data_IF_469580159900
#
_entry.id   IF_469580159900
#
_cell.length_a   1.000
_cell.length_b   1.000
_cell.length_c   1.000
_cell.angle_alpha   90.00
_cell.angle_beta   90.00
_cell.angle_gamma   90.00
#
_symmetry.space_group_name_H-M   'P 1'
#
loop_
_entity.id
_entity.type
_entity.pdbx_description
1 polymer ?
#
# COMPACT_ATOMS: atom_id res chain seq x y z
N UNK A 1 -21.83 4.41 -11.98
CA UNK A 1 -19.79 4.92 -11.50
C UNK A 1 -19.32 3.83 -10.53
N UNK A 2 -17.87 3.72 -10.52
CA UNK A 2 -17.60 3.38 -9.42
C UNK A 2 -17.72 3.34 -7.85
N UNK A 3 -17.92 4.43 -7.58
CA UNK A 3 -18.70 4.58 -6.17
C UNK A 3 -19.69 3.31 -5.49
N UNK A 4 -20.56 3.53 -6.83
CA UNK A 4 -21.82 2.88 -6.29
C UNK A 4 -21.84 1.42 -6.85
N UNK A 5 -20.97 0.96 -7.42
CA UNK A 5 -20.44 -0.32 -7.82
C UNK A 5 -19.75 -1.22 -6.66
N UNK A 6 -18.71 0.00 -5.39
CA UNK A 6 -17.91 -1.13 -4.85
C UNK A 6 -18.66 -0.69 -3.46
N UNK A 7 -19.98 -0.02 -3.13
CA UNK A 7 -20.73 0.37 -2.24
C UNK A 7 -21.09 -0.87 -1.69
N UNK A 8 -21.38 -2.00 -1.86
CA UNK A 8 -21.54 -2.98 -0.76
C UNK A 8 -20.48 -3.32 -0.33
N UNK A 9 -19.23 -3.51 -0.35
CA UNK A 9 -17.89 -4.03 -0.17
C UNK A 9 -17.28 -2.78 0.44
N UNK A 10 -17.00 -1.85 -0.15
CA UNK A 10 -15.95 -0.98 0.06
C UNK A 10 -16.15 0.65 -0.29
N UNK A 11 -15.35 2.02 -0.02
CA UNK A 11 -15.99 3.06 0.11
C UNK A 11 -14.84 3.52 -0.70
N UNK A 12 -14.71 4.95 -1.26
CA UNK A 12 -14.07 5.58 -2.12
C UNK A 12 -13.80 6.78 -0.94
N UNK A 13 -12.31 6.86 -0.73
CA UNK A 13 -11.51 7.98 0.20
C UNK A 13 -10.80 8.37 -0.45
N UNK A 14 -10.39 9.88 -0.89
CA UNK A 14 -9.20 10.94 -1.21
C UNK A 14 -7.80 10.40 -0.49
N UNK A 15 -6.85 10.79 -1.66
CA UNK A 15 -5.25 9.87 -0.92
C UNK A 15 -4.96 11.65 -0.12
N UNK A 16 -3.97 11.83 0.79
CA UNK A 16 -3.44 10.26 1.22
C UNK A 16 -4.64 10.23 2.38
N UNK A 17 -4.76 8.35 2.26
CA UNK A 17 -5.71 7.67 2.91
C UNK A 17 -5.23 7.12 4.43
N UNK A 18 -5.37 7.61 5.50
CA UNK A 18 -5.06 7.32 6.91
C UNK A 18 -5.02 6.91 7.41
N UNK A 19 -5.54 5.24 8.35
CA UNK A 19 -5.91 5.08 9.18
C UNK A 19 -5.35 4.20 10.08
N UNK A 20 -6.02 3.33 11.04
CA UNK A 20 -5.10 2.56 12.05
C UNK A 20 -6.17 1.04 12.36
N UNK A 21 -5.19 0.50 12.22
CA UNK A 21 -5.65 -1.18 12.28
C UNK A 21 -4.24 -2.03 12.97
N UNK A 22 -4.99 -2.75 13.73
CA UNK A 22 -4.18 -3.97 14.47
C UNK A 22 -3.30 -2.99 15.43
N UNK A 23 -3.28 -1.63 15.84
CA UNK A 23 -3.07 -1.13 16.42
C UNK A 23 -1.04 -0.51 15.84
N UNK A 24 -1.57 -0.75 14.26
CA UNK A 24 -0.41 0.15 13.91
C UNK A 24 -1.35 1.03 12.43
N UNK A 25 -0.53 1.89 12.27
CA UNK A 25 -0.80 3.04 11.79
C UNK A 25 -0.59 3.57 10.25
N UNK A 26 -1.54 3.25 8.99
CA UNK A 26 -1.03 2.69 7.86
C UNK A 26 -1.25 4.09 7.31
N UNK A 27 -0.78 4.63 6.27
CA UNK A 27 -0.59 5.17 4.79
C UNK A 27 -0.87 4.76 3.17
N UNK A 28 -1.55 4.69 3.03
CA UNK A 28 -1.94 4.49 1.42
C UNK A 28 -2.19 5.68 0.77
N UNK A 29 -1.15 5.71 -0.43
CA UNK A 29 -0.89 6.81 -1.17
C UNK A 29 -0.69 6.59 -2.73
N UNK A 30 -1.23 6.83 -3.83
CA UNK A 30 -0.55 6.26 -5.14
C UNK A 30 0.67 6.50 -5.78
N UNK A 31 0.78 7.79 -5.39
CA UNK A 31 2.65 8.78 -6.13
C UNK A 31 3.26 9.43 -5.71
N UNK A 32 2.74 9.76 -4.08
CA UNK A 32 3.49 10.84 -3.22
C UNK A 32 4.24 9.52 -2.27
N UNK A 33 4.65 8.58 -2.48
CA UNK A 33 5.88 7.32 -1.78
C UNK A 33 6.85 8.15 -1.46
N UNK A 34 7.80 8.84 -2.11
CA UNK A 34 8.65 9.02 -1.38
C UNK A 34 9.07 11.17 -1.11
N UNK A 35 7.52 11.46 -0.91
CA UNK A 35 7.15 12.17 -0.06
C UNK A 35 8.12 12.26 1.77
N UNK A 36 8.99 13.19 1.81
CA UNK A 36 9.87 12.84 2.71
C UNK A 36 9.35 12.93 4.49
N UNK A 37 8.01 14.10 4.20
CA UNK A 37 7.28 13.95 5.78
C UNK A 37 6.56 12.69 5.97
N UNK A 38 6.26 11.63 5.40
CA UNK A 38 5.84 10.15 5.27
C UNK A 38 6.71 9.63 6.32
N UNK A 39 7.66 9.77 5.18
CA UNK A 39 8.93 8.59 6.19
C UNK A 39 9.77 9.12 6.91
N UNK A 40 9.82 10.36 7.32
CA UNK A 40 10.63 11.51 8.71
C UNK A 40 9.56 11.68 9.64
N UNK A 41 8.35 11.81 9.56
CA UNK A 41 7.65 11.96 10.44
C UNK A 41 7.75 10.49 11.71
N UNK A 42 8.22 9.31 11.38
CA UNK A 42 7.36 8.16 11.84
C UNK A 42 6.21 7.97 12.36
N UNK A 43 5.05 8.51 12.10
CA UNK A 43 3.85 8.17 12.52
C UNK A 43 3.89 6.96 11.85
N UNK A 44 3.94 6.55 10.75
CA UNK A 44 3.53 5.03 10.19
C UNK A 44 4.04 4.13 10.11
N UNK A 45 3.41 3.18 10.01
CA UNK A 45 4.51 1.52 10.60
C UNK A 45 4.21 1.07 9.41
N UNK A 46 2.85 1.37 8.53
CA UNK A 46 2.82 0.92 7.26
C UNK A 46 2.67 1.98 6.38
N UNK A 47 3.47 1.95 4.98
CA UNK A 47 3.20 3.24 3.84
C UNK A 47 2.98 2.21 2.81
N UNK A 48 1.81 1.74 1.88
CA UNK A 48 1.29 1.54 0.66
C UNK A 48 0.96 2.25 0.03
N UNK A 49 1.80 2.22 -1.59
CA UNK A 49 1.81 2.59 -2.33
C UNK A 49 1.70 2.31 -3.67
N UNK A 50 1.87 2.64 -5.13
CA UNK A 50 1.62 1.87 -6.30
C UNK A 50 2.57 2.98 -7.41
N UNK A 51 1.58 2.71 -8.38
CA UNK A 51 1.90 4.15 -9.57
C UNK A 51 3.17 3.58 -10.45
N UNK A 52 4.20 2.86 -9.95
CA UNK A 52 5.71 2.10 -10.64
C UNK A 52 5.56 1.11 -11.44
N UNK A 53 4.31 0.02 -11.06
CA UNK A 53 3.51 -1.09 -11.37
C UNK A 53 4.95 -2.24 -10.93
N UNK A 54 5.78 -1.66 -10.23
CA UNK A 54 7.17 -2.61 -9.98
C UNK A 54 6.84 -3.28 -8.50
N UNK A 55 6.62 -4.76 -7.89
CA UNK A 55 6.21 -4.76 -7.06
C UNK A 55 7.55 -4.32 -6.31
N UNK A 56 7.42 -4.19 -4.86
CA UNK A 56 8.79 -3.28 -3.77
C UNK A 56 8.24 -3.82 -2.58
N UNK A 57 9.07 -4.37 -1.39
CA UNK A 57 8.86 -4.17 -0.35
C UNK A 57 10.20 -4.13 0.47
N UNK A 58 10.20 -2.70 0.95
CA UNK A 58 11.81 -1.88 1.65
C UNK A 58 11.08 -1.43 2.80
N UNK A 59 11.87 -1.18 3.91
CA UNK A 59 11.61 -1.10 5.61
C UNK A 59 12.88 0.87 5.30
N UNK A 60 11.83 2.16 5.84
CA UNK A 60 12.83 2.95 5.67
C UNK A 60 12.57 3.55 7.10
N UNK A 61 13.74 3.64 8.08
CA UNK A 61 13.31 3.81 9.55
C UNK A 61 12.82 2.42 10.31
N UNK A 62 11.76 2.42 11.02
CA UNK A 62 9.82 1.91 11.83
C UNK A 62 9.13 1.62 10.66
N UNK A 63 9.19 2.30 9.22
CA UNK A 63 8.00 2.03 8.61
C UNK A 63 8.34 1.15 7.06
N UNK A 64 7.45 0.27 7.58
CA UNK A 64 7.55 -0.85 6.46
C UNK A 64 6.98 -0.41 4.40
N UNK A 65 7.58 -0.39 3.81
CA UNK A 65 6.97 0.62 2.23
C UNK A 65 6.47 -0.94 1.45
N UNK A 66 5.69 -0.72 1.19
CA UNK A 66 4.91 -1.91 0.24
C UNK A 66 4.14 -0.97 -1.31
N UNK A 67 4.47 -1.59 -2.24
CA UNK A 67 3.94 -1.51 -3.51
C UNK A 67 4.16 -3.31 -3.83
N UNK A 68 2.41 -3.47 -4.03
CA UNK A 68 2.17 -4.57 -4.66
C UNK A 68 1.89 -5.11 -5.84
N UNK A 69 2.97 -4.07 -6.49
CA UNK A 69 3.48 -3.84 -8.22
C UNK A 69 1.83 -3.39 -8.74
N UNK A 70 1.71 -4.73 -9.96
CA UNK A 70 0.59 -4.70 -10.91
C UNK A 70 -0.51 -5.96 -11.06
N UNK A 71 -1.81 -5.85 -10.52
CA UNK A 71 -2.24 -6.93 -10.34
C UNK A 71 -2.85 -7.38 -11.86
N UNK A 72 -3.14 -6.17 -12.81
CA UNK A 72 -3.64 -6.54 -14.75
C UNK A 72 -2.73 -7.16 -15.13
N UNK A 73 -1.17 -6.91 -14.82
CA UNK A 73 0.14 -7.74 -15.77
C UNK A 73 0.54 -6.49 -16.79
N UNK A 74 -0.37 -5.23 -17.03
CA UNK A 74 -0.33 -5.02 -18.66
C UNK A 74 0.91 -4.14 -18.79
N UNK A 75 1.77 -4.08 -17.80
CA UNK A 75 2.44 -3.30 -17.88
C UNK A 75 4.10 -3.65 -17.88
N UNK A 76 4.30 -4.89 -16.70
CA UNK A 76 4.93 -5.52 -16.23
C UNK A 76 5.01 -7.38 -16.92
N UNK A 77 3.79 -7.84 -17.32
CA UNK A 77 3.58 -9.03 -17.78
C UNK A 77 3.95 -9.64 -16.74
N UNK A 78 3.45 -9.10 -15.58
CA UNK A 78 4.06 -9.51 -13.99
C UNK A 78 2.46 -9.55 -13.08
N UNK A 79 1.64 -10.09 -12.99
CA UNK A 79 0.38 -10.21 -11.78
C UNK A 79 0.97 -10.62 -11.04
N UNK A 80 0.75 -9.61 -10.01
CA UNK A 80 1.41 -9.13 -8.34
C UNK A 80 0.30 -9.01 -7.50
N UNK A 81 0.50 -9.11 -5.63
CA UNK A 81 -0.29 -8.58 -4.97
C UNK A 81 0.55 -8.67 -4.06
N UNK A 82 0.60 -8.13 -2.98
CA UNK A 82 1.13 -8.07 -1.43
C UNK A 82 0.19 -8.54 0.05
N UNK A 83 0.67 -9.73 0.47
CA UNK A 83 0.07 -9.85 1.09
C UNK A 83 0.74 -9.66 2.52
N UNK A 84 0.27 -8.61 3.82
CA UNK A 84 0.76 -8.30 5.02
C UNK A 84 0.01 -8.86 6.03
N UNK A 85 0.72 -9.66 7.12
CA UNK A 85 0.21 -10.07 8.49
C UNK A 85 0.52 -8.73 9.49
N UNK A 86 -0.21 -8.00 10.13
CA UNK A 86 -0.23 -6.96 10.95
C UNK A 86 0.07 -7.73 12.21
N UNK A 87 0.05 -9.01 12.70
CA UNK A 87 0.71 -9.59 13.87
C UNK A 87 2.08 -9.53 14.03
N UNK A 88 2.58 -10.62 12.57
CA UNK A 88 4.20 -10.34 12.62
C UNK A 88 4.91 -9.24 11.58
N UNK A 89 4.12 -7.93 11.18
CA UNK A 89 4.32 -6.85 10.58
C UNK A 89 5.30 -7.12 9.33
N UNK A 90 4.94 -8.64 8.78
CA UNK A 90 6.15 -9.16 7.48
C UNK A 90 4.91 -8.96 6.45
N UNK A 91 5.35 -8.81 5.00
CA UNK A 91 5.16 -8.63 3.73
C UNK A 91 5.40 -9.34 3.13
N UNK A 92 4.70 -10.31 2.15
CA UNK A 92 5.27 -10.63 0.82
C UNK A 92 4.54 -10.40 -0.51
N UNK A 93 5.39 -10.66 -1.45
CA UNK A 93 4.51 -11.08 -2.75
C UNK A 93 4.84 -12.03 -3.44
N UNK A 94 3.49 -12.20 -3.81
CA UNK A 94 2.27 -13.36 -4.36
C UNK A 94 2.56 -13.01 -5.98
N UNK A 95 2.92 -14.12 -6.86
CA UNK A 95 2.70 -14.01 -8.26
C UNK A 95 1.41 -14.68 -8.48
N UNK A 96 0.55 -14.36 -9.72
CA UNK A 96 -0.58 -14.84 -9.70
C UNK A 96 -0.39 -15.69 -10.83
#
# INVERSE_FOLDING_TARGET
GISNTISSFGEIKKAPFCFSFAGLNFLVTHTQFRNPSYLKSEKYDVLIFGHTHKPEISRQGKTLVINPGETGGWITDCCTVALFDPTTQKAEIIYL
#
